data_IF_261146999762
#
_entry.id   IF_261146999762
#
_cell.length_a   1.000
_cell.length_b   1.000
_cell.length_c   1.000
_cell.angle_alpha   90.00
_cell.angle_beta   90.00
_cell.angle_gamma   90.00
#
_symmetry.space_group_name_H-M   'P 1'
#
loop_
_entity.id
_entity.type
_entity.pdbx_description
1 polymer ?
#
# COMPACT_ATOMS: atom_id res chain seq x y z
N UNK A 1 6.06 11.99 -4.59
CA UNK A 1 5.80 10.53 -4.27
C UNK A 1 4.43 9.66 -3.95
N UNK A 2 3.63 8.60 -4.70
CA UNK A 2 2.76 7.55 -4.03
C UNK A 2 3.44 6.95 -3.56
N UNK A 3 3.31 6.25 -2.23
CA UNK A 3 4.16 5.00 -1.85
C UNK A 3 3.11 4.11 -1.10
N UNK A 4 3.31 3.07 -0.66
CA UNK A 4 3.15 2.13 -0.21
C UNK A 4 3.99 2.27 1.61
N UNK A 5 3.73 2.65 2.26
CA UNK A 5 4.16 3.02 3.63
C UNK A 5 5.53 1.70 3.89
N UNK A 6 4.64 0.63 4.09
CA UNK A 6 5.17 -0.57 4.38
C UNK A 6 6.81 -0.65 3.55
N UNK A 7 6.55 -0.25 2.16
CA UNK A 7 8.04 -0.47 1.18
C UNK A 7 9.00 0.12 1.49
N UNK A 8 8.27 1.77 2.68
CA UNK A 8 9.56 2.17 2.91
C UNK A 8 10.60 1.60 4.31
N UNK A 9 9.88 0.52 4.77
CA UNK A 9 10.23 -0.23 5.75
C UNK A 9 12.21 -0.24 5.08
N UNK A 10 12.37 -0.71 3.88
CA UNK A 10 13.36 -1.20 3.80
C UNK A 10 13.91 -0.28 2.35
N UNK A 11 13.22 0.61 2.03
CA UNK A 11 13.72 1.85 0.76
C UNK A 11 14.22 2.76 1.24
N UNK A 12 15.34 3.73 0.61
CA UNK A 12 15.64 4.68 1.32
C UNK A 12 14.04 5.84 1.34
N UNK A 13 13.65 6.63 2.35
CA UNK A 13 13.30 7.34 2.36
C UNK A 13 12.82 8.57 0.96
N UNK A 14 11.38 8.72 0.80
CA UNK A 14 11.34 9.25 -0.52
C UNK A 14 12.01 11.11 -0.81
N UNK A 15 12.18 11.20 0.39
CA UNK A 15 13.09 12.80 0.62
C UNK A 15 14.60 12.30 0.46
N UNK A 16 14.63 10.93 -0.22
CA UNK A 16 16.21 11.03 -0.23
C UNK A 16 16.38 9.86 -1.71
N UNK A 17 15.33 10.31 -2.87
CA UNK A 17 15.44 9.15 -3.99
C UNK A 17 15.89 10.74 -5.58
N UNK A 18 16.53 9.69 -5.81
CA UNK A 18 17.07 10.71 -6.79
C UNK A 18 18.12 11.66 -6.71
N UNK A 19 17.75 13.06 -7.30
CA UNK A 19 19.30 13.77 -7.22
C UNK A 19 18.55 15.02 -6.11
N UNK A 20 17.46 15.43 -5.64
CA UNK A 20 16.58 15.75 -5.41
C UNK A 20 15.51 15.96 -4.44
N UNK A 21 15.26 14.52 -3.88
CA UNK A 21 14.29 14.07 -3.37
C UNK A 21 13.31 14.26 -3.65
N UNK A 22 11.68 13.41 -3.47
CA UNK A 22 10.64 14.01 -3.43
C UNK A 22 10.26 14.89 -2.31
N UNK A 23 9.49 16.36 -2.83
CA UNK A 23 9.04 17.45 -2.00
C UNK A 23 7.96 17.02 -1.13
N UNK A 24 7.21 16.09 -1.94
CA UNK A 24 5.72 15.53 -1.52
C UNK A 24 5.63 13.84 -1.29
N UNK A 25 5.45 13.21 -0.14
CA UNK A 25 5.55 11.96 -0.48
C UNK A 25 3.98 11.73 0.81
N UNK A 26 3.18 10.99 -0.42
CA UNK A 26 2.10 10.24 -0.19
C UNK A 26 1.15 8.91 -0.03
N UNK A 27 0.41 8.29 0.70
CA UNK A 27 -0.19 6.92 -0.14
C UNK A 27 -1.29 6.72 1.32
N UNK A 28 -1.67 5.63 1.12
CA UNK A 28 -2.39 4.84 2.42
C UNK A 28 -2.08 4.29 3.37
N UNK A 29 -2.57 4.55 4.54
CA UNK A 29 -1.82 4.23 5.61
C UNK A 29 -2.45 2.76 6.20
N UNK A 30 -3.24 2.09 5.20
CA UNK A 30 -4.12 0.87 5.55
C UNK A 30 -3.32 -0.24 5.76
N UNK A 31 -1.40 -0.56 5.08
CA UNK A 31 -1.20 -1.57 5.34
C UNK A 31 -0.16 -1.24 6.70
N UNK A 32 -0.21 -0.12 7.91
CA UNK A 32 0.11 -0.06 8.87
C UNK A 32 -0.84 -0.61 9.93
N UNK A 33 -1.23 -1.84 9.63
CA UNK A 33 -2.25 -2.62 10.66
C UNK A 33 -3.27 -2.08 10.60
N UNK A 34 -3.87 -1.41 9.37
CA UNK A 34 -5.41 -1.23 9.27
C UNK A 34 -6.06 -2.35 8.89
N UNK A 35 -7.40 -2.55 9.36
CA UNK A 35 -8.11 -3.96 8.98
C UNK A 35 -8.54 -3.91 7.33
N UNK A 36 -9.02 -4.86 6.68
CA UNK A 36 -9.13 -4.69 5.08
C UNK A 36 -10.84 -3.38 5.30
N UNK A 37 -11.76 -3.93 6.01
CA UNK A 37 -13.03 -3.76 6.26
C UNK A 37 -13.56 -3.99 5.44
N UNK A 38 -13.28 -3.78 4.11
CA UNK A 38 -14.54 -4.19 2.70
C UNK A 38 -14.25 -2.63 2.41
N UNK A 39 -13.41 -1.88 2.71
CA UNK A 39 -13.75 -0.43 1.62
C UNK A 39 -13.62 0.40 3.13
N UNK A 40 -13.05 0.03 4.09
CA UNK A 40 -12.54 1.27 5.00
C UNK A 40 -13.43 0.88 6.63
N UNK A 41 -13.27 2.18 7.65
CA UNK A 41 -12.23 3.23 7.51
C UNK A 41 -10.99 2.93 7.64
N UNK A 42 -10.02 3.60 6.53
CA UNK A 42 -9.05 3.84 5.93
C UNK A 42 -8.49 5.29 6.43
N UNK A 43 -7.10 5.70 6.49
CA UNK A 43 -6.60 6.68 6.44
C UNK A 43 -5.64 7.31 5.50
N UNK A 44 -5.15 8.30 5.06
CA UNK A 44 -3.92 8.73 4.29
C UNK A 44 -3.46 9.30 4.63
N UNK A 45 -1.89 9.22 4.79
CA UNK A 45 -0.57 10.15 4.97
C UNK A 45 -0.56 10.81 4.39
N UNK A 46 0.68 11.90 4.49
CA UNK A 46 0.91 13.15 3.63
C UNK A 46 2.14 13.57 4.57
N UNK A 47 3.24 13.67 3.50
CA UNK A 47 4.42 14.58 4.27
C UNK A 47 5.07 14.91 3.20
N UNK A 48 5.74 16.51 3.69
CA UNK A 48 6.20 17.45 2.99
C UNK A 48 7.64 17.79 3.02
N UNK A 49 8.06 18.72 2.02
CA UNK A 49 9.65 19.39 2.37
C UNK A 49 8.83 20.83 3.26
N UNK A 50 10.43 20.97 4.22
CA UNK A 50 10.20 22.50 5.23
C UNK A 50 9.22 23.59 4.43
N UNK A 51 9.65 23.50 3.07
CA UNK A 51 9.37 24.96 2.00
C UNK A 51 7.91 25.15 1.85
N UNK A 52 7.06 23.89 1.88
CA UNK A 52 5.80 23.65 1.76
C UNK A 52 4.93 23.20 2.76
N UNK A 53 5.71 22.91 4.01
CA UNK A 53 4.59 23.02 5.28
C UNK A 53 3.94 23.48 5.67
N UNK A 54 3.73 25.25 4.85
CA UNK A 54 2.72 26.07 5.23
C UNK A 54 1.75 25.85 4.23
N UNK A 55 1.32 25.27 2.85
CA UNK A 55 0.73 24.55 2.43
C UNK A 55 0.42 23.40 2.54
N UNK A 56 0.45 22.68 3.19
CA UNK A 56 0.20 21.30 4.05
C UNK A 56 -1.18 21.19 4.38
N UNK A 57 -2.66 20.45 3.90
CA UNK A 57 -3.78 20.44 4.32
C UNK A 57 -3.56 19.77 5.81
N UNK A 58 -4.82 19.96 6.36
CA UNK A 58 -4.79 19.27 7.75
C UNK A 58 -4.02 20.27 9.11
N UNK A 59 -4.47 20.08 10.19
CA UNK A 59 -3.90 20.32 11.43
C UNK A 59 -2.31 19.76 11.71
N UNK A 60 -1.72 21.06 12.76
CA UNK A 60 -0.24 20.75 12.66
C UNK A 60 0.37 20.59 14.05
N UNK A 61 0.18 19.97 14.84
CA UNK A 61 0.74 19.79 16.35
C UNK A 61 2.35 20.18 16.09
N UNK A 62 2.25 21.14 16.91
CA UNK A 62 3.80 21.42 17.17
C UNK A 62 4.42 21.14 18.58
N UNK A 63 5.37 20.80 19.09
CA UNK A 63 5.90 20.28 20.87
C UNK A 63 6.49 21.51 20.58
N UNK A 64 6.17 22.44 22.44
CA UNK A 64 6.39 23.56 22.89
C UNK A 64 6.53 23.13 24.36
N UNK A 65 7.13 24.71 24.79
CA UNK A 65 7.06 24.66 26.17
C UNK A 65 5.82 25.61 26.77
N UNK A 66 5.43 25.84 27.99
CA UNK A 66 4.40 26.87 28.35
C UNK A 66 5.63 27.85 29.33
N UNK A 67 4.52 28.59 29.89
CA UNK A 67 5.25 29.41 30.33
C UNK A 67 6.13 29.61 31.86
N UNK A 68 5.82 28.34 32.34
CA UNK A 68 6.50 27.65 33.61
C UNK A 68 7.06 26.75 32.83
N UNK A 69 7.96 26.64 31.88
CA UNK A 69 8.82 25.95 31.04
C UNK A 69 8.34 23.89 31.11
N UNK A 70 7.29 23.64 31.17
CA UNK A 70 6.59 22.42 30.94
C UNK A 70 6.34 21.99 29.68
N UNK A 71 6.50 20.91 28.91
CA UNK A 71 6.53 20.49 27.72
C UNK A 71 5.34 20.50 27.29
N UNK A 72 4.93 20.75 25.85
CA UNK A 72 2.98 20.19 26.19
C UNK A 72 2.83 20.34 24.16
N UNK A 73 1.92 20.38 23.88
CA UNK A 73 1.67 20.13 22.36
C UNK A 73 0.36 21.17 22.05
N UNK A 74 0.95 22.16 21.11
CA UNK A 74 -0.10 23.33 20.69
C UNK A 74 -0.21 23.01 18.86
N UNK A 75 -1.76 23.51 18.48
CA UNK A 75 -1.54 23.81 17.17
C UNK A 75 -0.90 24.72 16.81
N UNK A 76 -0.27 24.38 16.01
CA UNK A 76 0.59 25.09 14.92
C UNK A 76 -0.11 25.78 13.58
N UNK A 77 0.18 26.91 12.72
CA UNK A 77 0.01 27.43 11.56
C UNK A 77 -1.21 27.58 11.28
N UNK A 78 -2.05 27.77 12.01
CA UNK A 78 -3.65 27.85 12.26
C UNK A 78 -4.43 28.64 11.48
N UNK A 79 -3.51 30.01 10.79
CA UNK A 79 -3.87 31.08 10.03
C UNK A 79 -4.04 30.63 8.58
N UNK A 80 -3.50 29.07 8.35
CA UNK A 80 -4.31 28.54 7.05
C UNK A 80 -5.19 27.25 7.14
N UNK A 81 -6.50 27.41 8.83
CA UNK A 81 -7.21 26.66 8.63
C UNK A 81 -8.49 27.25 8.58
N UNK A 82 -9.58 26.07 8.09
CA UNK A 82 -11.00 26.07 8.07
C UNK A 82 -11.41 27.51 8.88
N UNK A 83 -10.84 27.03 9.66
CA UNK A 83 -11.88 28.00 10.78
C UNK A 83 -11.53 29.39 11.53
N UNK A 84 -10.83 29.74 10.58
CA UNK A 84 -10.07 30.99 10.72
C UNK A 84 -9.98 31.68 9.35
N UNK A 85 -9.57 30.81 8.09
CA UNK A 85 -9.98 31.33 6.73
C UNK A 85 -11.06 31.25 5.87
N UNK A 86 -11.82 30.64 6.55
CA UNK A 86 -13.17 30.32 5.82
C UNK A 86 -12.86 29.79 4.63
N UNK A 87 -13.56 30.26 3.30
CA UNK A 87 -13.76 29.83 1.90
C UNK A 87 -11.68 30.11 1.20
N UNK A 88 -10.95 30.98 1.91
CA UNK A 88 -9.70 31.02 1.58
C UNK A 88 -8.44 30.05 1.86
N UNK A 89 -9.26 29.41 2.92
CA UNK A 89 -8.45 27.89 3.28
C UNK A 89 -7.40 27.54 2.84
N UNK A 90 -6.51 27.11 2.70
CA UNK A 90 -5.34 25.80 1.89
C UNK A 90 -6.52 24.94 1.67
N UNK A 91 -6.88 24.26 2.55
CA UNK A 91 -7.86 23.08 2.69
C UNK A 91 -9.76 23.03 3.33
N UNK A 92 -10.42 22.38 2.50
CA UNK A 92 -11.49 21.87 3.94
C UNK A 92 -11.09 21.17 4.85
N UNK A 93 -10.26 19.91 5.00
CA UNK A 93 -10.18 18.82 5.68
C UNK A 93 -9.88 19.41 7.40
N UNK A 94 -11.27 19.14 7.54
CA UNK A 94 -11.22 19.32 9.72
C UNK A 94 -10.65 17.85 10.35
N UNK A 95 -11.03 16.85 9.84
CA UNK A 95 -11.07 15.78 11.00
C UNK A 95 -9.96 14.62 9.65
N UNK A 96 -9.59 13.38 10.45
CA UNK A 96 -9.14 12.18 9.35
C UNK A 96 -9.58 10.98 10.79
N UNK A 97 -9.28 10.09 10.10
CA UNK A 97 -9.90 8.50 11.10
C UNK A 97 -8.66 8.57 12.20
N UNK A 98 -9.19 9.55 13.05
CA UNK A 98 -8.44 9.44 14.43
C UNK A 98 -8.07 8.03 15.07
N UNK A 99 -9.16 7.64 15.44
CA UNK A 99 -9.24 5.99 15.75
C UNK A 99 -8.52 4.84 15.36
N UNK A 100 -8.62 5.16 13.49
CA UNK A 100 -7.76 4.11 12.72
C UNK A 100 -6.58 4.63 13.06
N UNK A 101 -5.88 6.18 12.83
CA UNK A 101 -4.53 6.19 13.12
C UNK A 101 -3.75 6.03 14.29
N UNK A 102 -5.04 6.17 15.34
CA UNK A 102 -4.38 5.36 16.79
C UNK A 102 -4.15 4.16 16.58
N UNK A 103 -4.70 3.76 16.29
CA UNK A 103 -4.46 1.78 16.24
C UNK A 103 -3.40 1.62 15.26
N UNK A 104 -3.00 2.16 14.35
CA UNK A 104 -1.25 2.03 13.45
C UNK A 104 -0.48 2.33 14.06
N UNK A 105 -0.76 3.72 15.01
CA UNK A 105 0.45 4.33 15.60
C UNK A 105 1.21 2.87 17.03
N UNK A 106 -0.07 2.31 17.61
CA UNK A 106 0.13 1.37 18.86
C UNK A 106 0.87 -0.04 17.42
N UNK A 107 0.06 0.03 17.12
CA UNK A 107 0.79 -1.36 16.00
C UNK A 107 2.03 -0.97 15.36
N UNK A 108 2.62 0.18 14.77
CA UNK A 108 4.14 0.24 14.58
C UNK A 108 4.78 0.41 16.11
N UNK A 109 4.54 0.61 16.99
CA UNK A 109 5.30 0.90 18.15
C UNK A 109 5.52 -0.54 18.53
N UNK A 110 4.22 -1.22 18.59
CA UNK A 110 4.29 -3.10 19.48
C UNK A 110 5.36 -3.50 18.17
N UNK A 111 5.59 -3.20 16.47
CA UNK A 111 6.43 -3.47 15.84
C UNK A 111 8.06 -3.33 15.80
N UNK A 112 7.53 -2.14 16.21
CA UNK A 112 9.14 -1.42 16.09
C UNK A 112 9.76 -1.23 14.27
N UNK A 113 10.83 -1.03 14.48
CA UNK A 113 11.48 -0.80 13.33
C UNK A 113 12.09 -2.18 12.89
N UNK A 114 12.33 -3.00 13.39
CA UNK A 114 12.98 -4.53 12.82
C UNK A 114 11.81 -5.10 12.01
N UNK A 115 10.67 -5.00 13.34
CA UNK A 115 9.16 -5.65 12.40
C UNK A 115 8.40 -5.17 11.74
N UNK A 116 9.13 -4.13 11.55
CA UNK A 116 8.30 -3.15 9.98
C UNK A 116 9.19 -3.53 9.21
N UNK A 117 10.35 -3.69 9.26
CA UNK A 117 11.38 -4.00 7.95
C UNK A 117 11.40 -5.56 7.92
N UNK A 118 11.25 -6.47 8.99
CA UNK A 118 10.91 -8.01 8.78
C UNK A 118 9.40 -7.98 7.74
N UNK A 119 8.62 -7.88 7.64
CA UNK A 119 7.63 -7.60 7.18
C UNK A 119 7.34 -7.23 6.31
N UNK A 120 8.21 -6.21 5.93
CA UNK A 120 8.30 -5.92 4.10
C UNK A 120 9.10 -6.86 3.68
N UNK A 121 10.14 -6.73 3.97
CA UNK A 121 11.00 -8.07 3.75
C UNK A 121 9.96 -9.61 2.91
N UNK A 122 9.39 -9.85 4.19
CA UNK A 122 8.64 -11.15 4.09
C UNK A 122 7.38 -11.11 2.70
N UNK A 123 6.79 -9.83 2.49
CA UNK A 123 6.32 -9.75 1.51
C UNK A 123 6.79 -9.47 0.19
N UNK A 124 8.01 -8.59 0.54
CA UNK A 124 8.46 -8.51 -1.09
C UNK A 124 9.12 -10.31 -1.60
N UNK A 125 10.10 -10.92 -0.59
CA UNK A 125 10.60 -12.22 -0.97
C UNK A 125 8.93 -13.04 -1.36
N UNK A 126 7.95 -12.95 -0.52
CA UNK A 126 7.14 -13.97 -1.03
C UNK A 126 6.00 -13.59 -2.20
N UNK A 127 6.22 -12.40 -2.53
CA UNK A 127 5.57 -12.06 -3.79
C UNK A 127 6.64 -12.27 -5.00
N UNK A 128 8.19 -12.40 -4.89
CA UNK A 128 8.82 -12.77 -5.69
C UNK A 128 8.83 -14.29 -6.29
N UNK A 129 8.32 -14.87 -4.99
CA UNK A 129 8.73 -16.21 -5.32
C UNK A 129 7.26 -16.58 -5.48
N UNK A 130 6.23 -16.30 -5.39
CA UNK A 130 4.67 -16.59 -6.27
C UNK A 130 4.64 -16.14 -7.68
N UNK A 131 5.70 -14.83 -7.90
CA UNK A 131 5.49 -14.41 -9.55
C UNK A 131 6.44 -15.61 -10.39
N UNK A 132 7.48 -16.59 -9.57
CA UNK A 132 8.53 -16.74 -9.89
C UNK A 132 7.61 -18.26 -10.41
N UNK A 133 7.30 -18.98 -9.25
CA UNK A 133 6.07 -20.27 -9.41
C UNK A 133 5.35 -20.23 -10.70
N UNK A 134 4.53 -18.32 -10.58
CA UNK A 134 2.87 -18.67 -11.45
C UNK A 134 3.40 -18.22 -13.20
N UNK A 135 5.12 -17.90 -12.94
CA UNK A 135 5.00 -17.30 -14.45
C UNK A 135 6.26 -18.59 -15.00
N UNK A 136 6.32 -19.57 -13.99
CA UNK A 136 6.65 -21.30 -14.77
C UNK A 136 5.79 -21.58 -15.20
N UNK A 137 4.50 -21.35 -15.48
CA UNK A 137 3.19 -22.28 -15.84
C UNK A 137 3.32 -21.70 -17.34
N UNK A 138 2.87 -22.26 -18.20
CA UNK A 138 2.61 -22.13 -19.51
C UNK A 138 1.33 -21.02 -20.00
N UNK A 139 1.46 -20.30 -20.36
CA UNK A 139 0.24 -19.22 -20.99
C UNK A 139 0.17 -18.58 -19.27
N UNK A 140 1.37 -18.31 -18.80
CA UNK A 140 1.73 -17.18 -17.61
C UNK A 140 2.55 -16.50 -18.04
N UNK A 141 2.48 -14.91 -17.75
CA UNK A 141 4.03 -14.14 -18.36
C UNK A 141 3.54 -12.58 -17.33
N UNK A 142 4.88 -12.57 -16.65
CA UNK A 142 4.58 -11.02 -16.26
C UNK A 142 4.34 -9.97 -17.48
N UNK A 143 3.36 -8.91 -17.13
CA UNK A 143 3.02 -7.45 -17.94
C UNK A 143 4.64 -6.88 -17.98
N UNK A 144 5.24 -6.92 -17.39
CA UNK A 144 6.36 -5.68 -16.86
C UNK A 144 7.26 -6.48 -15.93
N UNK A 145 8.26 -5.54 -16.71
CA UNK A 145 9.93 -5.83 -16.11
C UNK A 145 10.24 -5.38 -14.72
N UNK A 146 9.53 -4.20 -14.54
CA UNK A 146 10.47 -3.12 -13.76
C UNK A 146 10.85 -4.31 -12.07
N UNK A 147 11.36 -3.98 -11.10
CA UNK A 147 11.09 -4.20 -9.87
C UNK A 147 9.79 -3.87 -9.31
N UNK A 148 9.43 -5.07 -8.27
CA UNK A 148 8.26 -5.04 -8.25
C UNK A 148 8.27 -4.71 -6.34
N UNK A 149 7.36 -4.22 -5.34
CA UNK A 149 7.51 -4.34 -3.82
C UNK A 149 6.05 -5.56 -3.39
N UNK A 150 4.96 -6.30 -3.68
CA UNK A 150 4.49 -6.77 -2.90
C UNK A 150 3.08 -6.79 -3.98
N UNK A 151 2.92 -6.46 -5.57
CA UNK A 151 2.06 -6.36 -6.21
C UNK A 151 2.48 -6.81 -7.40
N UNK A 152 2.23 -7.78 -8.65
CA UNK A 152 2.66 -8.15 -10.05
C UNK A 152 1.01 -8.24 -10.84
N UNK A 153 1.90 -7.73 -12.14
CA UNK A 153 0.90 -8.05 -12.86
C UNK A 153 1.07 -9.07 -13.66
N UNK A 154 -0.08 -10.16 -13.53
CA UNK A 154 0.61 -11.21 -14.77
C UNK A 154 -0.61 -11.39 -16.00
N UNK A 155 -0.51 -12.22 -16.88
CA UNK A 155 -0.92 -11.85 -18.18
C UNK A 155 -1.25 -13.18 -18.35
N UNK A 156 -1.99 -13.87 -18.64
CA UNK A 156 -2.62 -14.99 -18.97
C UNK A 156 -3.21 -15.27 -20.50
N UNK A 157 -3.01 -16.51 -20.94
CA UNK A 157 -3.63 -17.05 -22.24
C UNK A 157 -5.37 -17.13 -22.10
N UNK A 158 -5.58 -17.34 -20.96
CA UNK A 158 -7.31 -17.49 -20.92
C UNK A 158 -7.93 -16.45 -20.36
N UNK A 159 -8.84 -16.02 -20.13
CA UNK A 159 -9.89 -14.83 -19.33
C UNK A 159 -9.61 -15.02 -18.47
N UNK A 160 -8.72 -13.55 -17.91
CA UNK A 160 -8.81 -13.93 -16.52
C UNK A 160 -9.86 -14.18 -15.44
N UNK A 161 -11.18 -13.60 -16.02
CA UNK A 161 -12.33 -14.05 -15.25
C UNK A 161 -12.88 -15.57 -15.22
N UNK A 162 -12.51 -15.87 -15.88
CA UNK A 162 -12.72 -17.82 -16.27
C UNK A 162 -11.71 -18.04 -15.24
N UNK A 163 -10.38 -18.33 -15.29
CA UNK A 163 -9.53 -18.76 -14.44
C UNK A 163 -9.82 -18.07 -13.18
N UNK A 164 -9.74 -17.19 -12.62
CA UNK A 164 -10.02 -16.44 -11.46
C UNK A 164 -11.53 -17.25 -10.72
N UNK A 165 -12.15 -17.16 -11.27
CA UNK A 165 -13.97 -18.15 -10.94
C UNK A 165 -13.76 -19.40 -10.57
N UNK A 166 -12.58 -20.01 -11.50
CA UNK A 166 -12.32 -21.09 -10.86
C UNK A 166 -11.55 -21.73 -10.04
N UNK A 167 -10.38 -20.55 -9.71
CA UNK A 167 -9.78 -20.58 -8.62
C UNK A 167 -10.55 -20.56 -6.95
N UNK A 168 -11.23 -19.51 -7.42
CA UNK A 168 -12.70 -19.51 -6.43
C UNK A 168 -13.21 -20.30 -6.02
N UNK A 169 -13.69 -21.01 -6.63
CA UNK A 169 -14.12 -22.82 -6.37
C UNK A 169 -13.26 -23.61 -5.95
N UNK A 170 -11.92 -23.19 -5.68
CA UNK A 170 -11.26 -23.95 -4.75
C UNK A 170 -10.30 -23.02 -3.48
N UNK A 171 -11.40 -22.12 -3.28
CA UNK A 171 -11.23 -21.37 -2.58
C UNK A 171 -9.54 -20.48 -1.90
N UNK A 172 -9.54 -20.53 -3.47
CA UNK A 172 -8.08 -19.35 -3.73
C UNK A 172 -9.17 -17.86 -4.76
N UNK A 173 -8.63 -16.87 -3.34
CA UNK A 173 -8.68 -15.77 -4.28
C UNK A 173 -7.44 -14.92 -4.53
N UNK A 174 -7.36 -15.55 -6.47
CA UNK A 174 -5.95 -15.77 -7.28
C UNK A 174 -5.72 -14.31 -7.40
N UNK A 175 -6.20 -13.33 -7.65
CA UNK A 175 -5.88 -11.96 -7.74
C UNK A 175 -7.48 -11.26 -7.93
N UNK A 176 -7.16 -9.90 -8.62
CA UNK A 176 -7.75 -8.91 -9.08
C UNK A 176 -7.54 -8.78 -10.94
N UNK A 177 -8.97 -9.15 -11.33
CA UNK A 177 -9.26 -9.05 -12.86
C UNK A 177 -8.86 -7.53 -13.22
N UNK A 178 -8.24 -7.30 -14.13
CA UNK A 178 -7.91 -6.16 -14.25
C UNK A 178 -8.59 -5.41 -15.92
N UNK A 179 -9.04 -6.18 -16.49
CA UNK A 179 -9.71 -6.27 -18.22
C UNK A 179 -10.76 -5.18 -17.80
N UNK A 180 -11.05 -4.67 -17.22
CA UNK A 180 -12.53 -3.67 -16.96
C UNK A 180 -11.47 -2.38 -16.52
N UNK A 181 -10.85 -2.00 -15.67
CA UNK A 181 -9.72 -1.22 -15.86
C UNK A 181 -8.59 -0.60 -16.74
N UNK A 182 -8.06 -2.05 -17.79
CA UNK A 182 -7.17 -1.73 -18.45
C UNK A 182 -7.66 -2.88 -19.37
N UNK A 183 -7.68 -2.69 -20.11
CA UNK A 183 -8.27 -2.93 -20.82
C UNK A 183 -7.39 -3.58 -22.02
N UNK A 184 -6.27 -2.59 -22.50
CA UNK A 184 -4.58 -2.67 -22.98
C UNK A 184 -4.57 -3.79 -22.57
N UNK A 185 -4.47 -4.21 -21.07
CA UNK A 185 -3.91 -5.27 -21.03
C UNK A 185 -4.57 -6.83 -21.57
N UNK A 186 -5.54 -6.94 -22.00
CA UNK A 186 -5.75 -8.25 -22.31
C UNK A 186 -6.38 -8.96 -20.81
N UNK A 187 -6.17 -9.99 -20.75
CA UNK A 187 -6.25 -10.91 -19.76
C UNK A 187 -5.28 -11.04 -19.01
N UNK A 188 -5.41 -9.98 -17.99
CA UNK A 188 -4.26 -9.28 -17.07
C UNK A 188 -5.21 -9.66 -15.55
N UNK A 189 -4.26 -9.91 -14.65
CA UNK A 189 -4.58 -9.89 -13.18
C UNK A 189 -3.49 -9.42 -11.97
N UNK A 190 -4.04 -8.77 -11.58
CA UNK A 190 -3.03 -8.02 -10.09
C UNK A 190 -3.09 -9.37 -9.45
N UNK A 191 -2.01 -9.97 -8.85
CA UNK A 191 -1.09 -10.34 -7.73
C UNK A 191 -0.38 -9.75 -7.17
N UNK A 192 -0.84 -10.58 -5.39
CA UNK A 192 -0.43 -10.09 -4.48
C UNK A 192 -0.07 -11.14 -2.99
N UNK A 193 1.01 -10.81 -2.71
CA UNK A 193 1.22 -12.10 -1.44
C UNK A 193 2.17 -11.29 -0.44
N UNK A 194 1.69 -10.99 1.06
CA UNK A 194 2.05 -10.62 1.77
C UNK A 194 2.74 -12.03 2.40
N UNK A 195 3.15 -10.75 4.22
CA UNK A 195 4.20 -11.76 5.21
C UNK A 195 3.60 -13.21 5.44
N UNK A 196 1.70 -13.07 5.43
CA UNK A 196 0.81 -13.69 5.74
C UNK A 196 0.76 -15.40 4.45
N UNK A 197 1.63 -14.81 3.99
CA UNK A 197 0.90 -16.29 2.74
C UNK A 197 2.57 -17.43 3.34
N UNK A 198 1.71 -18.51 3.41
CA UNK A 198 2.86 -19.93 3.38
C UNK A 198 3.40 -20.26 2.23
N UNK A 199 4.46 -20.86 2.13
CA UNK A 199 5.00 -21.71 1.21
C UNK A 199 3.76 -23.01 0.39
N UNK A 200 3.50 -23.09 1.61
CA UNK A 200 2.06 -24.54 1.04
C UNK A 200 0.90 -23.63 0.42
N UNK A 201 0.38 -22.38 0.72
CA UNK A 201 -0.46 -21.80 0.12
C UNK A 201 -0.33 -21.12 -1.29
N UNK A 202 1.13 -20.91 -1.73
CA UNK A 202 1.63 -20.48 -2.79
C UNK A 202 1.98 -21.21 -3.70
N UNK A 203 2.18 -22.50 -3.14
CA UNK A 203 2.22 -23.91 -4.04
C UNK A 203 0.79 -24.28 -4.40
N UNK A 204 -0.28 -24.62 -3.43
CA UNK A 204 -1.79 -24.88 -3.86
C UNK A 204 -2.04 -23.75 -5.00
N UNK A 205 -1.58 -23.10 -4.56
CA UNK A 205 -2.32 -21.90 -6.06
C UNK A 205 -1.96 -21.88 -7.31
N UNK A 206 -0.60 -22.15 -6.77
CA UNK A 206 0.02 -22.56 -8.66
C UNK A 206 -0.04 -23.68 -9.07
N UNK A 207 -0.43 -24.93 -7.87
CA UNK A 207 -0.75 -26.15 -9.13
C UNK A 207 -2.22 -25.86 -9.36
N UNK A 208 -3.56 -25.26 -9.22
CA UNK A 208 -4.57 -24.95 -9.07
C UNK A 208 -4.73 -24.17 -10.57
N UNK A 209 -3.79 -23.12 -10.69
CA UNK A 209 -3.99 -22.07 -11.85
C UNK A 209 -2.88 -23.30 -13.08
N UNK A 210 -1.82 -24.09 -12.72
CA UNK A 210 -1.88 -24.81 -13.69
C UNK A 210 -2.76 -25.71 -14.47
N UNK A 211 -3.13 -26.43 -13.55
CA UNK A 211 -4.18 -27.32 -13.61
C UNK A 211 -5.76 -26.70 -14.44
N UNK A 212 -5.96 -25.44 -14.51
CA UNK A 212 -7.31 -24.83 -15.04
C UNK A 212 -6.46 -24.03 -16.25
N UNK A 213 -5.39 -23.90 -16.63
CA UNK A 213 -4.78 -23.57 -17.52
C UNK A 213 -4.36 -24.54 -18.95
N UNK A 214 -4.35 -26.17 -17.87
CA UNK A 214 -4.16 -26.92 -18.97
C UNK A 214 -4.74 -27.86 -19.71
N UNK A 215 -6.63 -27.28 -18.76
CA UNK A 215 -7.90 -27.78 -19.28
C UNK A 215 -7.86 -26.98 -20.87
N UNK A 216 -8.01 -27.65 -22.14
CA UNK A 216 -7.93 -27.62 -23.26
C UNK A 216 -9.70 -26.59 -23.40
N UNK A 217 -9.58 -25.66 -23.92
CA UNK A 217 -11.46 -25.10 -24.07
C UNK A 217 -11.83 -26.37 -25.34
#
# INVERSE_FOLDING_TARGET
>A
SITNPLSIAVLKPPGQWGSNGADIACGDGQPLGAPLSSGGPYYGFLCCSQALVRQMPGRIVGRTTDVDGREGFVLTLQAREQHIRRSKATSNICTNQGLVVTASTIHMAILGPRGLENTAAACHANTRELVAQLTGIDGVRAAFNSPIFHESVLLLDKPASEVLQALAQQNILGGYDLGADYPELGNAILVCATELRTEEEMMAYSTALRAELAVET
#
